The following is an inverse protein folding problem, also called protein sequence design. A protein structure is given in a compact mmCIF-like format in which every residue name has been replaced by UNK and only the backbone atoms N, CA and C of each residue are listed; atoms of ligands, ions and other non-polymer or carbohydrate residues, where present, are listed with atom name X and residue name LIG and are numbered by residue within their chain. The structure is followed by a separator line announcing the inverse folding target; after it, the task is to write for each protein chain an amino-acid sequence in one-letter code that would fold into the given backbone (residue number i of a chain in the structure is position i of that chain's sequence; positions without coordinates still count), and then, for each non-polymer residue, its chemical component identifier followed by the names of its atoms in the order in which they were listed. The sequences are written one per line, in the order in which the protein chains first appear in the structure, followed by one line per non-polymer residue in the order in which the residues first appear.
data_IF_961786614049
#
_entry.id   IF_961786614049
#
_cell.length_a   1.000
_cell.length_b   1.000
_cell.length_c   1.000
_cell.angle_alpha   90.00
_cell.angle_beta   90.00
_cell.angle_gamma   90.00
#
_symmetry.space_group_name_H-M   'P 1'
#
loop_
_entity.id
_entity.type
_entity.pdbx_description
1 polymer ?
#
# COMPACT_ATOMS: atom_id res chain seq x y z
N UNK A 1 1.74 17.78 -22.62
CA UNK A 1 2.25 17.33 -21.75
C UNK A 1 3.02 16.08 -22.37
N UNK A 2 4.21 16.50 -22.77
CA UNK A 2 5.17 15.38 -23.35
C UNK A 2 5.38 14.26 -22.67
N UNK A 3 4.72 13.27 -23.30
CA UNK A 3 4.92 11.34 -22.98
C UNK A 3 6.17 11.45 -22.97
N UNK A 4 6.91 10.85 -21.46
CA UNK A 4 8.23 10.38 -21.48
C UNK A 4 8.47 9.40 -22.48
N UNK A 5 9.88 9.62 -22.91
CA UNK A 5 10.53 8.55 -23.95
C UNK A 5 10.53 6.85 -23.23
N UNK A 6 10.20 6.23 -23.07
CA UNK A 6 10.28 4.55 -22.87
C UNK A 6 11.85 4.39 -22.61
N UNK A 7 12.01 3.67 -21.47
CA UNK A 7 13.13 3.89 -21.15
C UNK A 7 14.25 2.87 -21.89
N UNK A 8 15.58 3.08 -22.02
CA UNK A 8 16.17 1.90 -23.09
C UNK A 8 16.40 0.83 -22.72
N UNK A 9 15.84 0.44 -21.21
CA UNK A 9 15.64 -1.12 -20.81
C UNK A 9 14.57 -1.40 -21.14
N UNK A 10 13.84 -0.84 -21.38
CA UNK A 10 12.15 -1.74 -21.50
C UNK A 10 11.88 -2.59 -22.54
N UNK A 11 11.02 -3.62 -21.93
CA UNK A 11 11.41 -4.95 -23.04
C UNK A 11 10.31 -4.88 -23.64
N UNK A 12 10.72 -5.55 -24.91
CA UNK A 12 9.33 -5.06 -25.73
C UNK A 12 8.41 -5.79 -25.87
N UNK A 13 7.17 -5.53 -25.48
CA UNK A 13 5.92 -6.40 -25.31
C UNK A 13 5.41 -6.61 -26.49
N UNK A 14 4.52 -7.82 -26.85
CA UNK A 14 3.72 -7.98 -27.49
C UNK A 14 2.65 -7.75 -28.29
N UNK A 15 2.05 -7.82 -29.31
CA UNK A 15 1.31 -6.89 -29.74
C UNK A 15 -0.54 -7.16 -29.17
N UNK A 16 -0.09 -8.59 -28.48
CA UNK A 16 -1.44 -8.89 -27.42
C UNK A 16 -1.39 -9.29 -26.55
N UNK A 17 -0.20 -8.18 -25.49
CA UNK A 17 -0.19 -8.36 -24.28
C UNK A 17 -1.50 -8.69 -23.65
N UNK A 18 -1.33 -9.05 -22.07
CA UNK A 18 -2.47 -9.43 -21.27
C UNK A 18 -2.22 -7.82 -20.63
N UNK A 19 -3.23 -7.14 -19.72
CA UNK A 19 -2.74 -6.33 -19.39
C UNK A 19 -2.91 -6.07 -18.47
N UNK A 20 -2.28 -5.97 -17.10
CA UNK A 20 -2.06 -6.19 -15.49
C UNK A 20 -2.62 -4.49 -15.66
N UNK A 21 -3.21 -4.56 -13.98
CA UNK A 21 -3.48 -3.25 -13.46
C UNK A 21 -3.35 -3.32 -12.02
N UNK A 22 -2.26 -2.19 -11.57
CA UNK A 22 -1.55 -2.66 -9.97
C UNK A 22 -2.74 -1.43 -9.43
N UNK A 23 -2.99 -2.20 -8.47
CA UNK A 23 -3.68 -1.02 -7.55
C UNK A 23 -2.87 -0.63 -6.42
N UNK A 24 -1.93 0.32 -6.27
CA UNK A 24 -1.10 0.87 -5.02
C UNK A 24 -1.56 1.56 -3.91
N UNK A 25 -1.15 1.67 -3.06
CA UNK A 25 -1.64 2.41 -1.32
C UNK A 25 -0.48 1.47 -1.02
N UNK A 26 -0.17 2.65 0.69
CA UNK A 26 -0.03 2.85 1.87
C UNK A 26 0.03 1.55 2.39
N UNK A 27 -0.63 1.20 2.74
CA UNK A 27 -0.82 -0.48 2.94
C UNK A 27 -1.52 0.05 4.66
N UNK A 28 -1.56 -0.89 4.93
CA UNK A 28 -1.99 -0.76 6.57
C UNK A 28 -1.39 -2.02 7.83
N UNK A 29 -0.96 -1.92 8.84
CA UNK A 29 -0.56 -2.61 9.70
C UNK A 29 -1.61 -4.11 9.59
N UNK A 30 -0.40 -5.50 9.69
CA UNK A 30 -1.10 -6.68 10.41
C UNK A 30 -2.05 -6.84 11.19
N UNK A 31 -2.06 -6.10 12.67
CA UNK A 31 -3.25 -6.48 13.51
C UNK A 31 -2.56 -4.41 13.78
N UNK A 32 -3.47 -5.21 15.01
CA UNK A 32 -4.02 -3.55 15.98
C UNK A 32 -2.37 -3.72 17.66
N UNK A 33 -2.50 -4.65 17.70
CA UNK A 33 -1.30 -5.02 18.40
C UNK A 33 0.01 -3.89 18.56
N UNK A 34 0.83 -3.65 19.35
CA UNK A 34 2.37 -2.64 19.53
C UNK A 34 2.87 -3.55 18.39
N UNK A 35 3.51 -4.84 18.47
CA UNK A 35 4.49 -5.20 17.42
C UNK A 35 3.84 -5.16 15.92
N UNK A 36 2.86 -5.71 15.56
CA UNK A 36 1.91 -4.86 14.34
C UNK A 36 2.37 -3.43 13.73
N UNK A 37 1.75 -2.99 14.86
CA UNK A 37 1.95 -1.23 14.67
C UNK A 37 3.62 -0.68 14.82
N UNK A 38 4.19 -1.59 15.06
CA UNK A 38 5.52 -1.00 15.28
C UNK A 38 6.44 -1.11 14.13
N UNK A 39 6.21 -2.81 13.47
CA UNK A 39 6.24 -2.65 12.22
C UNK A 39 6.07 -2.21 10.97
N UNK A 40 4.43 -1.72 11.30
CA UNK A 40 4.24 -0.99 10.09
C UNK A 40 4.63 0.03 10.14
N UNK A 41 4.67 0.81 11.44
CA UNK A 41 5.17 2.47 11.09
C UNK A 41 6.97 2.53 10.77
N UNK A 42 7.83 1.72 11.45
CA UNK A 42 8.91 1.94 10.74
C UNK A 42 9.50 1.53 9.46
N UNK A 43 8.32 0.49 8.80
CA UNK A 43 8.74 0.71 7.29
C UNK A 43 8.08 1.96 6.44
N UNK A 44 7.03 2.47 7.16
CA UNK A 44 6.66 3.78 6.83
C UNK A 44 7.41 5.05 6.76
N UNK A 45 7.61 5.06 7.85
CA UNK A 45 8.79 6.03 8.29
C UNK A 45 10.04 6.15 8.23
N UNK A 46 10.78 5.09 7.94
CA UNK A 46 12.08 4.88 7.15
C UNK A 46 12.35 5.30 5.91
N UNK A 47 11.09 5.52 4.80
CA UNK A 47 11.16 5.78 3.43
C UNK A 47 11.45 7.54 3.82
N UNK A 48 12.40 7.65 3.00
CA UNK A 48 12.72 8.81 2.69
C UNK A 48 11.51 10.14 1.87
N UNK A 49 11.04 9.48 0.96
CA UNK A 49 10.01 9.84 0.21
C UNK A 49 8.75 10.36 0.87
N UNK A 50 8.93 9.94 2.65
CA UNK A 50 7.98 10.39 3.30
C UNK A 50 8.58 11.49 4.50
N UNK A 51 9.67 11.21 4.64
CA UNK A 51 10.78 11.91 5.41
C UNK A 51 11.83 12.78 5.16
N UNK A 52 12.35 13.83 4.67
CA UNK A 52 12.97 14.70 3.99
C UNK A 52 14.25 15.18 5.13
N UNK A 53 14.04 14.43 6.46
CA UNK A 53 15.03 15.00 7.36
C UNK A 53 16.62 13.74 7.23
N UNK A 54 17.81 14.55 8.00
CA UNK A 54 18.69 13.67 7.19
C UNK A 54 18.46 12.60 7.69
N UNK A 55 19.26 11.14 7.67
CA UNK A 55 18.93 10.44 7.69
C UNK A 55 19.44 9.48 9.53
N UNK A 56 21.01 10.42 9.42
CA UNK A 56 21.50 9.99 11.12
C UNK A 56 20.13 10.84 12.28
N UNK A 57 20.04 11.61 12.01
CA UNK A 57 18.99 12.24 13.23
C UNK A 57 17.68 11.47 13.12
N UNK A 58 17.17 11.47 11.79
CA UNK A 58 15.73 11.07 11.82
C UNK A 58 15.87 9.34 12.35
N UNK A 59 17.18 8.55 11.70
CA UNK A 59 16.96 7.51 12.81
C UNK A 59 17.64 7.41 14.22
N UNK A 60 17.96 7.85 14.80
CA UNK A 60 17.80 8.06 16.69
C UNK A 60 16.46 8.39 16.63
N UNK A 61 15.62 9.49 15.86
CA UNK A 61 13.99 9.76 16.85
C UNK A 61 13.75 8.93 16.44
N UNK A 62 13.47 7.80 15.10
CA UNK A 62 12.63 7.15 14.99
C UNK A 62 12.76 5.72 15.56
N UNK A 63 14.42 5.49 16.03
CA UNK A 63 14.10 4.10 16.61
C UNK A 63 14.39 4.74 18.27
N UNK A 64 14.76 5.78 18.62
CA UNK A 64 14.58 6.03 20.46
C UNK A 64 13.15 6.70 20.73
N UNK A 65 12.79 7.40 20.12
CA UNK A 65 11.23 7.82 20.53
C UNK A 65 9.91 7.36 19.72
N UNK A 66 9.91 7.39 18.46
CA UNK A 66 8.80 7.40 17.87
C UNK A 66 8.32 5.65 17.81
N UNK A 67 8.90 4.43 17.83
CA UNK A 67 8.63 3.64 18.03
C UNK A 67 8.52 2.82 19.14
N UNK A 68 8.55 3.62 19.96
CA UNK A 68 8.77 2.86 21.72
C UNK A 68 7.48 3.75 22.21
N UNK A 69 6.84 4.45 21.83
CA UNK A 69 5.95 5.58 22.39
C UNK A 69 4.81 5.33 21.32
N UNK A 70 5.27 5.83 20.07
CA UNK A 70 3.78 5.73 18.84
C UNK A 70 2.83 4.54 18.64
N UNK A 71 3.60 3.56 18.81
CA UNK A 71 2.59 2.13 18.09
C UNK A 71 1.58 2.05 19.08
N UNK A 72 1.34 2.05 20.38
CA UNK A 72 0.45 2.30 21.33
C UNK A 72 -0.61 2.98 21.34
N UNK A 73 -0.89 3.99 20.68
CA UNK A 73 -1.34 5.62 20.85
C UNK A 73 -2.24 5.29 19.07
N UNK A 74 -1.16 4.84 18.67
CA UNK A 74 -1.95 4.01 16.97
C UNK A 74 -2.71 2.93 17.11
N UNK A 75 -2.16 1.74 17.42
CA UNK A 75 -2.60 1.06 17.68
C UNK A 75 -3.98 0.95 18.27
N UNK A 76 -4.16 1.75 18.94
CA UNK A 76 -6.11 1.98 19.94
C UNK A 76 -6.92 2.83 18.65
N UNK A 77 -6.18 3.74 18.34
CA UNK A 77 -6.96 4.36 17.01
C UNK A 77 -6.97 3.14 15.65
N UNK A 78 -6.66 2.29 15.51
CA UNK A 78 -6.71 1.71 14.78
C UNK A 78 -8.03 0.46 15.05
N UNK A 79 -7.60 -0.37 16.35
CA UNK A 79 -8.61 -0.77 17.18
C UNK A 79 -10.31 -0.53 16.57
N UNK A 80 -10.38 0.98 17.25
CA UNK A 80 -11.62 1.67 16.94
C UNK A 80 -12.16 1.80 15.59
N UNK A 81 -11.16 1.38 14.39
CA UNK A 81 -12.01 1.12 13.44
C UNK A 81 -11.79 -0.78 12.65
N UNK A 82 -11.72 -1.12 13.57
CA UNK A 82 -10.96 -2.58 13.41
C UNK A 82 -12.11 -3.60 12.81
N UNK A 83 -12.10 -4.26 11.44
CA UNK A 83 -13.38 -5.57 11.63
C UNK A 83 -12.84 -6.56 11.86
N UNK A 84 -13.23 -6.83 13.05
CA UNK A 84 -13.17 -7.81 13.75
C UNK A 84 -13.62 -9.07 13.54
N UNK A 85 -14.94 -9.18 12.72
CA UNK A 85 -15.44 -10.69 12.05
C UNK A 85 -14.83 -10.33 10.38
N UNK A 86 -13.40 -9.99 10.10
CA UNK A 86 -13.68 -9.48 8.51
C UNK A 86 -11.56 -10.33 8.59
N UNK A 87 -11.40 -11.26 7.71
CA UNK A 87 -10.34 -11.33 7.51
C UNK A 87 -9.18 -10.56 7.20
N UNK A 88 -9.70 -9.45 6.28
CA UNK A 88 -8.80 -8.45 6.11
C UNK A 88 -8.26 -7.55 7.18
N UNK A 89 -9.47 -7.32 8.52
CA UNK A 89 -9.17 -6.35 9.82
C UNK A 89 -9.68 -4.72 9.60
N UNK A 90 -8.20 -4.58 8.77
CA UNK A 90 -8.34 -3.34 8.45
C UNK A 90 -9.47 -2.68 7.20
N UNK A 91 -9.77 -2.27 7.42
CA UNK A 91 -11.42 -1.34 6.30
C UNK A 91 -10.49 -0.81 4.92
N UNK A 92 -9.38 -0.28 4.72
CA UNK A 92 -8.39 -0.31 3.99
C UNK A 92 -7.99 -1.23 3.04
N UNK A 93 -7.89 -2.18 3.84
CA UNK A 93 -7.12 -3.47 3.20
C UNK A 93 -8.00 -4.23 2.42
N UNK A 94 -9.67 -4.49 3.26
CA UNK A 94 -10.81 -4.99 2.68
C UNK A 94 -11.34 -3.86 1.38
N UNK A 95 -11.77 -2.82 1.53
CA UNK A 95 -12.43 -1.90 0.23
C UNK A 95 -10.70 -1.84 -0.86
N UNK A 96 -9.94 -1.98 -0.38
CA UNK A 96 -9.03 -2.65 -1.61
C UNK A 96 -9.05 -3.58 -2.67
N UNK A 97 -8.84 -4.81 -2.12
CA UNK A 97 -9.12 -5.97 -2.41
C UNK A 97 -10.46 -5.97 -3.11
N UNK A 98 -11.82 -5.73 -2.59
CA UNK A 98 -13.42 -5.55 -3.14
C UNK A 98 -13.43 -4.37 -4.52
N UNK A 99 -12.70 -3.23 -4.51
CA UNK A 99 -12.11 -2.51 -5.74
C UNK A 99 -11.20 -3.49 -6.89
N UNK A 100 -10.45 -3.96 -6.33
CA UNK A 100 -9.69 -4.75 -7.62
C UNK A 100 -10.53 -5.92 -7.81
N UNK A 101 -11.15 -6.67 -7.03
CA UNK A 101 -11.84 -7.68 -7.77
C UNK A 101 -13.02 -7.21 -8.58
N UNK A 102 -13.61 -5.94 -8.50
CA UNK A 102 -14.48 -5.43 -9.03
C UNK A 102 -14.03 -5.10 -10.60
N UNK A 103 -12.70 -4.21 -10.51
CA UNK A 103 -12.27 -3.82 -11.30
C UNK A 103 -11.86 -4.58 -12.34
N UNK A 104 -11.38 -6.07 -11.94
CA UNK A 104 -10.83 -7.30 -12.31
C UNK A 104 -12.10 -7.93 -13.43
N UNK A 105 -13.30 -7.81 -12.99
CA UNK A 105 -14.65 -8.24 -13.70
C UNK A 105 -15.06 -7.02 -14.69
N UNK A 106 -14.80 -6.03 -14.25
CA UNK A 106 -15.66 -4.46 -15.46
C UNK A 106 -14.68 -5.11 -16.37
N UNK A 107 -13.49 -5.14 -16.60
CA UNK A 107 -12.24 -4.89 -17.52
C UNK A 107 -12.52 -6.24 -18.63
N UNK A 108 -12.63 -7.52 -17.68
CA UNK A 108 -12.81 -9.01 -18.53
C UNK A 108 -14.32 -8.79 -19.27
N UNK A 109 -15.37 -8.42 -18.86
CA UNK A 109 -16.24 -7.79 -19.68
C UNK A 109 -16.12 -6.77 -21.02
N UNK A 110 -15.60 -6.23 -20.95
CA UNK A 110 -15.40 -5.12 -21.44
C UNK A 110 -14.35 -5.46 -23.08
N UNK A 111 -13.18 -5.94 -22.70
CA UNK A 111 -12.53 -6.81 -23.31
C UNK A 111 -13.30 -8.30 -24.41
N UNK A 112 -14.37 -8.55 -23.29
CA UNK A 112 -15.22 -10.01 -24.11
C UNK A 112 -16.12 -8.66 -25.03
N UNK A 113 -16.35 -7.85 -24.88
CA UNK A 113 -17.36 -7.07 -25.90
C UNK A 113 -16.58 -6.37 -26.82
N UNK A 114 -15.62 -6.03 -27.05
CA UNK A 114 -14.84 -5.27 -28.17
C UNK A 114 -14.06 -6.66 -28.83
N UNK A 115 -14.04 -7.93 -28.41
CA UNK A 115 -13.71 -8.79 -29.35
C UNK A 115 -14.45 -9.47 -30.38
N UNK A 116 -15.84 -9.45 -30.19
CA UNK A 116 -16.88 -9.66 -30.86
C UNK A 116 -17.14 -8.46 -31.64
#
# INVERSE_FOLDING_TARGET
MSVKSIPSDHPSLPRHAKTGILLVNLGTPDGTDTPSMRKYLKQFLSDKRVIEVPRLLWWIILNGIILNVRPRKSGDAYERIWLKDDPDGSPLRKYTRLKAEYLAQSMAKEVKANRV
#
